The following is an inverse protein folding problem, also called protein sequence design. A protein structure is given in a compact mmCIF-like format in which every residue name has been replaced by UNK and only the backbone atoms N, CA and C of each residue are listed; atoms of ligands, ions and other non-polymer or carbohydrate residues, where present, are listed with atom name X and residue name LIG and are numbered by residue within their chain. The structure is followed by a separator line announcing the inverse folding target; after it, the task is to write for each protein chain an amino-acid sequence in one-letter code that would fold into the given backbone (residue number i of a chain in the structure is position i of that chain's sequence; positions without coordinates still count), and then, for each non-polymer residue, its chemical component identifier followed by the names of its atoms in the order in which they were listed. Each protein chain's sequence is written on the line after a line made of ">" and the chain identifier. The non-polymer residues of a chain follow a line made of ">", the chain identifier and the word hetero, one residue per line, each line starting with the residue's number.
data_IF_484764615673
#
_entry.id   IF_484764615673
#
_cell.length_a   1.000
_cell.length_b   1.000
_cell.length_c   1.000
_cell.angle_alpha   90.00
_cell.angle_beta   90.00
_cell.angle_gamma   90.00
#
_symmetry.space_group_name_H-M   'P 1'
#
loop_
_entity.id
_entity.type
_entity.pdbx_description
1 polymer ?
#
# COMPACT_ATOMS: atom_id res chain seq x y z
N UNK A 1 -4.34 22.70 3.10
CA UNK A 1 -3.95 20.92 2.80
C UNK A 1 -4.42 20.22 1.62
N UNK A 2 -3.74 20.02 0.64
CA UNK A 2 -3.70 19.78 -0.51
C UNK A 2 -5.09 18.72 -0.32
N UNK A 3 -5.80 18.06 -1.06
CA UNK A 3 -6.61 16.68 -1.14
C UNK A 3 -5.69 16.08 -1.64
N UNK A 4 -5.45 14.72 -1.05
CA UNK A 4 -4.76 13.67 -1.94
C UNK A 4 -5.44 13.16 -3.13
N UNK A 5 -4.73 13.34 -4.19
CA UNK A 5 -5.73 12.94 -5.76
C UNK A 5 -5.09 11.58 -6.33
N UNK A 6 -4.33 10.91 -5.73
CA UNK A 6 -3.92 9.50 -6.03
C UNK A 6 -3.89 8.80 -4.99
N UNK A 7 -4.25 7.45 -5.28
CA UNK A 7 -4.19 6.13 -4.41
C UNK A 7 -2.79 5.29 -4.80
N UNK A 8 -2.48 4.92 -4.46
CA UNK A 8 -0.90 4.15 -4.46
C UNK A 8 -0.93 2.74 -3.57
N UNK A 9 -1.17 1.41 -4.41
CA UNK A 9 -1.07 0.21 -3.83
C UNK A 9 0.70 -0.56 -4.29
N UNK A 10 1.29 -0.77 -3.18
CA UNK A 10 2.94 -1.51 -3.26
C UNK A 10 2.45 -3.05 -2.88
N UNK A 11 2.89 -3.55 -3.60
CA UNK A 11 3.28 -5.09 -3.75
C UNK A 11 4.37 -5.72 -2.72
N UNK A 12 4.95 -6.71 -2.41
CA UNK A 12 5.84 -6.92 -1.75
C UNK A 12 7.05 -7.80 -2.45
N UNK A 13 6.79 -8.68 -2.55
CA UNK A 13 7.75 -9.87 -3.69
C UNK A 13 8.63 -9.20 -4.66
N UNK A 14 9.51 -8.73 -5.27
CA UNK A 14 10.39 -8.65 -5.55
C UNK A 14 9.59 -6.48 -5.60
N UNK A 15 9.32 -6.19 -5.17
CA UNK A 15 8.94 -4.66 -4.76
C UNK A 15 9.31 -4.08 -4.10
N UNK A 16 9.25 -4.14 -3.10
CA UNK A 16 9.45 -4.01 -1.03
C UNK A 16 10.24 -4.85 -0.62
N UNK A 17 10.48 -5.55 -1.32
CA UNK A 17 11.05 -7.03 -0.35
C UNK A 17 11.66 -8.71 -1.21
N UNK A 18 12.31 -8.91 -0.96
CA UNK A 18 12.56 -10.43 -1.66
C UNK A 18 13.33 -9.71 -3.35
N UNK A 19 13.55 -10.82 -3.75
CA UNK A 19 14.82 -11.00 -5.10
C UNK A 19 15.13 -9.10 -5.43
N UNK A 20 15.55 -8.51 -4.59
CA UNK A 20 16.02 -7.05 -5.19
C UNK A 20 15.06 -6.24 -5.50
N UNK A 21 13.41 -6.27 -4.66
CA UNK A 21 12.98 -5.03 -4.41
C UNK A 21 13.54 -3.53 -4.83
N UNK A 22 13.45 -2.59 -6.02
CA UNK A 22 14.02 -1.67 -6.05
C UNK A 22 13.12 -0.45 -4.86
N UNK A 23 12.14 -0.39 -5.18
CA UNK A 23 11.27 0.21 -4.01
C UNK A 23 11.40 0.56 -2.49
N UNK A 24 12.57 1.21 -1.89
CA UNK A 24 12.29 1.54 -0.90
C UNK A 24 12.15 2.57 0.14
N UNK A 25 11.95 2.06 1.82
CA UNK A 25 11.35 2.94 2.70
C UNK A 25 11.25 4.36 2.11
N UNK A 26 12.36 5.32 1.79
CA UNK A 26 12.62 6.56 1.14
C UNK A 26 11.00 6.64 0.11
N UNK A 27 11.15 5.95 -0.79
CA UNK A 27 10.61 6.14 -1.66
C UNK A 27 8.82 6.41 -1.41
N UNK A 28 8.41 5.48 -0.71
CA UNK A 28 6.85 5.27 0.05
C UNK A 28 6.84 6.45 0.78
N UNK A 29 7.50 6.35 1.90
CA UNK A 29 7.78 7.95 2.96
C UNK A 29 7.31 9.71 1.63
N UNK A 30 8.27 9.01 0.22
CA UNK A 30 7.99 10.14 -0.12
C UNK A 30 6.88 10.25 -1.11
N UNK A 31 5.96 9.14 -1.29
CA UNK A 31 4.63 8.87 -2.07
C UNK A 31 3.66 9.42 -0.88
N UNK A 32 3.95 8.51 0.26
CA UNK A 32 3.10 9.44 1.41
C UNK A 32 2.60 10.90 1.53
N UNK A 33 3.69 11.86 1.29
CA UNK A 33 3.40 13.31 1.51
C UNK A 33 2.42 13.49 0.51
N UNK A 34 1.79 13.21 -0.72
CA UNK A 34 1.00 13.85 -1.24
C UNK A 34 -0.01 12.66 -1.71
N UNK A 35 -0.27 11.60 -1.65
CA UNK A 35 -1.00 10.08 -1.76
C UNK A 35 -1.22 9.32 -1.21
N UNK A 36 -2.23 8.58 -0.88
CA UNK A 36 -3.28 7.27 -0.37
C UNK A 36 -1.78 6.32 -0.38
N UNK A 37 -1.71 5.77 0.40
CA UNK A 37 -0.70 4.35 0.14
C UNK A 37 -0.93 3.54 1.04
N UNK A 38 -0.91 2.23 0.27
CA UNK A 38 -1.03 0.43 0.72
C UNK A 38 -0.37 -0.05 0.26
N UNK A 39 -1.34 -1.73 0.55
CA UNK A 39 -0.49 -2.70 0.33
C UNK A 39 -1.73 -3.72 -0.51
N UNK A 40 -0.94 -4.04 -1.53
CA UNK A 40 -1.64 -5.42 -2.48
C UNK A 40 -0.98 -6.29 -2.35
N UNK A 41 -0.88 -7.41 -2.24
CA UNK A 41 -0.19 -8.62 -2.62
C UNK A 41 -0.80 -10.29 -2.79
N UNK A 42 -0.44 -11.03 -3.47
CA UNK A 42 -0.39 -11.89 -2.98
C UNK A 42 -0.98 -12.98 -1.49
N UNK A 43 0.42 -12.25 -0.66
CA UNK A 43 0.77 -12.57 0.49
C UNK A 43 -0.95 -12.37 1.52
N UNK A 44 -1.10 -13.13 2.24
CA UNK A 44 -1.91 -13.16 3.47
C UNK A 44 -1.68 -11.59 4.60
N UNK A 45 -3.35 -10.59 4.30
CA UNK A 45 -3.30 -9.40 4.63
C UNK A 45 -2.20 -9.34 6.47
N UNK A 46 -2.21 -10.71 7.15
CA UNK A 46 -1.73 -10.40 8.33
C UNK A 46 0.09 -10.52 7.50
N UNK A 47 0.30 -11.16 6.89
CA UNK A 47 2.19 -11.32 6.77
C UNK A 47 2.20 -10.15 5.69
N UNK A 48 1.29 -9.34 5.18
CA UNK A 48 1.39 -7.83 4.92
C UNK A 48 1.84 -6.63 5.83
N UNK A 49 0.91 -7.15 6.99
CA UNK A 49 1.21 -5.84 7.88
C UNK A 49 2.19 -6.27 8.68
N UNK A 50 3.03 -7.34 9.22
CA UNK A 50 4.19 -7.48 9.39
C UNK A 50 5.67 -7.21 8.63
N UNK A 51 5.20 -6.79 7.19
CA UNK A 51 6.34 -6.40 6.05
C UNK A 51 6.30 -4.89 6.69
N UNK A 52 5.04 -4.53 6.96
CA UNK A 52 4.75 -3.05 6.60
C UNK A 52 5.31 -2.27 7.85
N UNK A 53 5.15 -3.24 9.20
CA UNK A 53 5.95 -2.78 10.20
C UNK A 53 7.60 -2.91 10.40
N UNK A 54 7.78 -4.10 9.78
CA UNK A 54 9.44 -3.98 9.91
C UNK A 54 9.90 -3.05 8.48
N UNK A 55 9.14 -2.17 7.73
CA UNK A 55 9.41 -1.09 7.00
C UNK A 55 9.53 0.39 7.65
N UNK A 56 8.57 -0.06 8.89
CA UNK A 56 8.38 0.97 10.19
C UNK A 56 7.16 2.42 9.17
N UNK A 57 6.41 1.66 8.40
CA UNK A 57 5.24 2.71 7.62
C UNK A 57 4.11 1.61 8.17
N UNK A 58 3.32 2.76 8.45
CA UNK A 58 2.09 2.41 8.60
C UNK A 58 0.98 2.50 7.08
N UNK A 59 0.76 1.75 6.87
CA UNK A 59 -0.38 1.89 5.22
C UNK A 59 -1.80 2.00 5.66
N UNK A 60 -2.47 3.02 4.56
CA UNK A 60 -3.90 2.96 4.58
C UNK A 60 -4.68 1.92 4.43
N UNK A 61 -4.18 1.11 4.02
CA UNK A 61 -4.89 -0.02 3.56
C UNK A 61 -3.98 -1.30 2.96
N UNK A 62 -4.64 -2.61 3.20
CA UNK A 62 -4.00 -3.85 3.14
C UNK A 62 -4.91 -4.93 2.39
N UNK A 63 -4.70 -5.14 1.62
CA UNK A 63 -5.26 -6.39 0.33
C UNK A 63 -4.83 -7.22 0.12
N UNK A 64 -5.80 -8.10 -0.38
CA UNK A 64 -5.12 -9.43 -1.20
C UNK A 64 -5.22 -8.55 -2.26
N UNK A 65 -4.43 -8.71 -3.45
CA UNK A 65 -4.61 -8.14 -4.62
C UNK A 65 -6.15 -8.40 -5.66
N UNK A 66 -6.03 -9.89 -5.70
CA UNK A 66 -6.79 -10.08 -5.98
C UNK A 66 -8.28 -8.96 -5.55
N UNK A 67 -8.07 -8.66 -4.38
CA UNK A 67 -9.38 -7.67 -3.87
C UNK A 67 -9.21 -6.43 -3.85
N UNK A 68 -8.10 -5.95 -5.13
CA UNK A 68 -8.25 -4.51 -4.84
C UNK A 68 -9.72 -3.79 -5.72
N UNK A 69 -9.94 -4.39 -7.05
CA UNK A 69 -11.40 -3.92 -7.15
C UNK A 69 -12.68 -3.49 -5.98
N UNK A 70 -12.47 -4.30 -5.21
CA UNK A 70 -13.44 -4.02 -3.66
C UNK A 70 -12.97 -3.44 -2.95
N UNK A 71 -11.89 -2.86 -2.90
CA UNK A 71 -10.97 -2.20 -1.85
C UNK A 71 -12.31 -0.41 -1.64
N UNK A 72 -12.83 0.10 -1.62
CA UNK A 72 -13.92 0.79 -1.68
C UNK A 72 -15.15 0.26 -0.24
N UNK A 73 -15.43 -0.83 -0.28
CA UNK A 73 -16.15 -1.99 0.30
C UNK A 73 -15.50 -1.60 1.86
N UNK A 74 -14.08 -2.03 1.57
CA UNK A 74 -13.68 -2.43 3.27
C UNK A 74 -13.04 -0.80 3.41
N UNK A 75 -12.68 0.43 2.89
CA UNK A 75 -12.35 1.55 2.81
C UNK A 75 -12.86 2.38 2.01
N UNK A 76 -14.03 2.91 2.74
CA UNK A 76 -15.19 3.65 1.96
C UNK A 76 -14.28 5.30 1.48
N UNK A 77 -13.64 5.79 2.74
CA UNK A 77 -12.72 6.89 2.16
C UNK A 77 -11.78 6.97 1.04
N UNK A 78 -11.13 5.82 0.49
CA UNK A 78 -11.16 5.73 -0.65
C UNK A 78 -11.85 5.67 -2.28
N UNK A 79 -12.74 5.44 -1.87
CA UNK A 79 -14.41 5.63 -2.39
C UNK A 79 -13.93 6.62 -4.20
N UNK A 80 -13.16 7.89 -3.60
CA UNK A 80 -13.35 8.72 -4.76
C UNK A 80 -12.42 8.30 -5.51
N UNK A 81 -11.24 7.61 -5.71
CA UNK A 81 -10.55 6.74 -6.62
C UNK A 81 -10.67 5.96 -7.50
N UNK A 82 -12.06 5.00 -7.17
CA UNK A 82 -12.62 4.32 -8.25
C UNK A 82 -14.18 4.62 -9.40
#
# INVERSE_FOLDING_TARGET
>A
MSAKEVLISFDIDGTLKGYGGPITTKHIKKAKENTIVGGGSSRSVRSQWIVWQELGIKPEFLVFKNNLPRLPERYPEIKKFF
#
